data_IF_154768888495
#
_entry.id   IF_154768888495
#
_cell.length_a   1.000
_cell.length_b   1.000
_cell.length_c   1.000
_cell.angle_alpha   90.00
_cell.angle_beta   90.00
_cell.angle_gamma   90.00
#
_symmetry.space_group_name_H-M   'P 1'
#
loop_
_entity.id
_entity.type
_entity.pdbx_description
1 polymer ?
#
# COMPACT_ATOMS: atom_id res chain seq x y z
N UNK A 1 -8.69 -25.21 -16.03
CA UNK A 1 -8.43 -23.76 -15.47
C UNK A 1 -8.49 -24.08 -14.00
N UNK A 2 -7.89 -23.54 -13.22
CA UNK A 2 -7.86 -23.48 -11.64
C UNK A 2 -8.99 -22.20 -11.75
N UNK A 3 -9.76 -22.74 -10.45
CA UNK A 3 -10.94 -21.76 -9.74
C UNK A 3 -10.71 -20.41 -9.42
N UNK A 4 -11.17 -19.42 -9.93
CA UNK A 4 -10.81 -18.40 -9.16
C UNK A 4 -10.81 -18.48 -7.47
N UNK A 5 -9.82 -18.31 -7.01
CA UNK A 5 -9.64 -18.12 -5.17
C UNK A 5 -11.07 -17.50 -5.11
N UNK A 6 -11.76 -17.68 -3.93
CA UNK A 6 -12.68 -16.76 -2.95
C UNK A 6 -11.93 -15.71 -2.49
N UNK A 7 -11.33 -15.38 -3.44
CA UNK A 7 -11.21 -13.15 -3.03
C UNK A 7 -12.49 -12.62 -2.78
N UNK A 8 -12.63 -12.74 -0.99
CA UNK A 8 -13.62 -11.73 -0.71
C UNK A 8 -13.00 -10.00 -1.63
N UNK A 9 -13.93 -9.88 -2.00
CA UNK A 9 -13.77 -8.01 -2.11
C UNK A 9 -14.25 -7.25 -0.96
N UNK A 10 -13.45 -7.67 -0.53
CA UNK A 10 -13.18 -6.85 1.25
C UNK A 10 -13.20 -5.29 0.69
N UNK A 11 -12.81 -5.06 -0.08
CA UNK A 11 -13.34 -3.51 -0.41
C UNK A 11 -14.63 -2.87 -0.52
N UNK A 12 -15.38 -4.06 -0.82
CA UNK A 12 -17.21 -3.69 -0.87
C UNK A 12 -17.38 -4.04 0.70
N UNK A 13 -16.94 -4.09 2.15
CA UNK A 13 -17.29 -4.32 3.64
C UNK A 13 -16.65 -3.25 3.86
N UNK A 14 -15.51 -2.71 3.33
CA UNK A 14 -14.92 -1.47 4.26
C UNK A 14 -14.97 -0.08 4.22
N UNK A 15 -16.35 0.48 5.10
CA UNK A 15 -16.33 1.57 5.04
C UNK A 15 -15.33 2.94 5.04
N UNK A 16 -15.47 4.01 4.75
CA UNK A 16 -14.69 4.93 5.07
C UNK A 16 -13.48 4.95 3.86
N UNK A 17 -12.64 6.20 4.05
CA UNK A 17 -10.92 5.88 3.40
C UNK A 17 -10.78 4.96 3.41
N UNK A 18 -10.66 4.20 1.71
CA UNK A 18 -9.53 3.21 1.46
C UNK A 18 -8.07 3.40 0.59
N UNK A 19 -6.87 3.07 1.41
CA UNK A 19 -5.49 3.38 0.76
C UNK A 19 -5.03 1.98 0.33
N UNK A 20 -4.95 1.87 -1.32
CA UNK A 20 -4.36 0.49 -1.62
C UNK A 20 -2.54 0.98 -1.97
N UNK A 21 -1.67 -0.15 -1.47
CA UNK A 21 -0.38 0.13 -1.81
C UNK A 21 0.33 -1.18 -2.57
N UNK A 22 0.86 -0.93 -3.65
CA UNK A 22 1.56 -2.00 -3.93
C UNK A 22 3.35 -1.28 -4.28
N UNK A 23 3.93 -2.81 -4.55
CA UNK A 23 5.58 -2.77 -4.94
C UNK A 23 5.51 -3.38 -6.09
N UNK A 24 6.56 -2.78 -7.18
CA UNK A 24 7.39 -3.18 -7.80
C UNK A 24 8.45 -3.65 -7.66
N UNK A 25 9.33 -4.89 -7.23
CA UNK A 25 10.51 -5.46 -7.15
C UNK A 25 11.65 -5.38 -8.19
N UNK A 26 12.93 -4.71 -8.02
CA UNK A 26 13.49 -4.57 -9.31
C UNK A 26 13.22 -4.24 -10.45
N UNK A 27 12.13 -3.10 -10.87
CA UNK A 27 11.59 -2.88 -11.99
C UNK A 27 12.76 -1.72 -12.93
N UNK A 28 12.82 -1.95 -14.06
CA UNK A 28 13.54 -1.23 -15.22
C UNK A 28 12.54 -0.11 -15.42
N UNK A 29 11.23 -0.12 -15.60
CA UNK A 29 10.44 0.82 -16.04
C UNK A 29 10.51 2.19 -15.13
N UNK A 30 11.21 2.78 -14.22
CA UNK A 30 11.12 4.07 -13.69
C UNK A 30 11.48 4.72 -14.91
N UNK A 31 10.92 6.00 -15.03
CA UNK A 31 11.28 7.10 -15.41
C UNK A 31 12.92 7.64 -14.60
N UNK A 32 13.30 7.78 -15.98
CA UNK A 32 15.27 8.44 -15.23
C UNK A 32 16.08 7.47 -15.05
N UNK A 33 15.41 6.39 -14.68
CA UNK A 33 16.36 4.82 -14.44
C UNK A 33 17.95 4.67 -15.73
N UNK A 34 18.78 5.18 -15.12
CA UNK A 34 19.95 4.57 -15.85
C UNK A 34 19.85 3.19 -16.78
N UNK A 35 20.34 2.78 -18.20
CA UNK A 35 19.96 2.17 -18.92
C UNK A 35 20.83 0.50 -17.74
N UNK A 36 20.31 -0.12 -17.74
CA UNK A 36 20.76 -1.40 -17.16
C UNK A 36 20.40 -1.34 -15.54
N UNK A 37 20.52 -0.50 -14.70
CA UNK A 37 19.92 -0.37 -13.11
C UNK A 37 18.40 -0.83 -13.11
N UNK A 38 17.74 -0.83 -11.80
CA UNK A 38 16.98 -1.67 -11.28
C UNK A 38 16.81 -0.55 -10.11
N UNK A 39 15.35 -0.24 -9.83
CA UNK A 39 14.57 0.28 -8.71
C UNK A 39 13.44 -0.28 -8.29
N UNK A 40 12.85 0.08 -7.37
CA UNK A 40 11.38 -0.32 -6.23
C UNK A 40 10.78 0.73 -7.10
N UNK A 41 9.30 -0.46 -7.95
CA UNK A 41 8.10 1.02 -8.41
C UNK A 41 7.23 0.75 -7.12
N UNK A 42 6.77 2.27 -6.87
CA UNK A 42 5.75 2.19 -6.18
C UNK A 42 4.54 2.96 -6.24
N UNK A 43 3.47 2.20 -5.96
CA UNK A 43 1.62 2.57 -6.64
C UNK A 43 1.07 2.65 -5.71
N UNK A 44 0.45 3.83 -5.19
CA UNK A 44 -0.71 3.96 -4.18
C UNK A 44 -1.78 4.56 -4.69
N UNK A 45 -2.95 3.88 -3.95
CA UNK A 45 -4.43 4.42 -4.75
C UNK A 45 -5.15 4.79 -3.81
N UNK A 46 -5.79 6.48 -3.67
CA UNK A 46 -6.31 6.39 -2.52
C UNK A 46 -8.03 6.65 -2.94
N UNK A 47 -8.53 6.32 -2.44
CA UNK A 47 -10.19 6.19 -2.46
C UNK A 47 -10.37 7.00 -1.18
N UNK A 48 -11.21 8.02 -1.70
CA UNK A 48 -11.98 8.71 -0.29
C UNK A 48 -13.60 9.13 -0.61
N UNK A 49 -14.12 8.45 0.53
CA UNK A 49 -15.60 9.27 0.74
C UNK A 49 -15.78 10.73 0.69
N UNK A 50 -16.95 11.42 0.01
CA UNK A 50 -17.00 12.48 -0.12
C UNK A 50 -18.86 12.76 -0.46
N UNK A 51 -19.16 13.69 0.01
CA UNK A 51 -21.22 14.26 0.04
C UNK A 51 -21.59 14.02 -1.77
N UNK A 52 -20.23 14.34 -2.41
CA UNK A 52 -20.07 14.72 -3.97
C UNK A 52 -20.16 13.32 -4.83
N UNK A 53 -19.53 12.42 -3.81
CA UNK A 53 -18.92 10.77 -4.71
C UNK A 53 -17.40 10.71 -4.17
N UNK A 54 -16.68 9.73 -4.94
CA UNK A 54 -15.73 9.65 -4.33
C UNK A 54 -14.49 10.20 -4.92
N UNK A 55 -13.48 10.72 -3.90
CA UNK A 55 -12.14 11.11 -4.40
C UNK A 55 -11.33 10.10 -4.39
N UNK A 56 -10.75 10.19 -5.62
CA UNK A 56 -9.03 9.05 -6.13
C UNK A 56 -7.95 9.82 -6.58
N UNK A 57 -6.81 9.67 -5.74
CA UNK A 57 -5.89 9.73 -6.09
C UNK A 57 -5.16 8.43 -6.26
N UNK A 58 -4.37 8.69 -7.41
CA UNK A 58 -2.88 8.00 -7.99
C UNK A 58 -1.63 8.70 -7.61
N UNK A 59 -0.99 7.66 -6.96
CA UNK A 59 0.27 8.03 -6.88
C UNK A 59 1.20 7.02 -7.40
N UNK A 60 2.17 7.33 -8.28
CA UNK A 60 3.39 6.62 -8.40
C UNK A 60 4.52 7.60 -8.67
N UNK A 61 5.63 6.27 -8.01
CA UNK A 61 6.53 6.70 -7.28
C UNK A 61 7.72 5.51 -7.25
N UNK A 62 8.93 6.15 -7.50
CA UNK A 62 9.81 4.91 -7.39
C UNK A 62 11.23 5.35 -6.07
N UNK A 63 11.58 4.06 -5.51
CA UNK A 63 12.54 4.20 -4.41
C UNK A 63 13.96 3.41 -5.18
N UNK A 64 15.16 3.83 -4.26
CA UNK A 64 16.40 2.59 -4.50
C UNK A 64 16.26 1.07 -4.46
N UNK A 65 17.03 0.46 -5.30
CA UNK A 65 16.69 -0.47 -5.58
C UNK A 65 16.92 -1.62 -3.77
N UNK A 66 15.61 -2.53 -3.54
CA UNK A 66 15.48 -3.22 -2.54
C UNK A 66 16.33 -4.06 -2.49
N UNK A 67 16.21 -5.01 -1.37
CA UNK A 67 16.62 -6.06 -1.68
C UNK A 67 15.93 -7.52 -2.09
N UNK A 68 14.37 -7.64 -1.29
CA UNK A 68 13.56 -8.41 -1.73
C UNK A 68 12.55 -7.62 -1.76
N UNK A 69 11.12 -8.59 -2.43
CA UNK A 69 9.92 -8.28 -2.61
C UNK A 69 9.30 -7.48 -1.42
N UNK A 70 9.54 -8.12 -0.16
CA UNK A 70 9.02 -7.61 1.25
C UNK A 70 9.42 -6.46 1.60
N UNK A 71 10.55 -6.02 1.29
CA UNK A 71 11.25 -4.53 1.61
C UNK A 71 10.57 -3.77 0.49
N UNK A 72 10.50 -3.53 -1.04
CA UNK A 72 9.91 -3.05 -1.69
C UNK A 72 8.50 -2.74 -1.54
N UNK A 73 7.71 -3.65 -0.92
CA UNK A 73 6.05 -3.83 -0.26
C UNK A 73 6.21 -2.84 0.31
N UNK A 74 7.27 -2.93 2.32
CA UNK A 74 6.99 -1.93 3.28
C UNK A 74 7.17 -0.86 2.58
N UNK A 75 7.98 -0.36 1.98
CA UNK A 75 8.21 1.26 1.52
C UNK A 75 6.90 1.78 1.03
N UNK A 76 6.28 1.14 -0.31
CA UNK A 76 5.10 1.15 -0.33
C UNK A 76 4.24 1.47 0.51
N UNK A 77 3.90 0.98 1.49
CA UNK A 77 3.02 0.95 2.47
C UNK A 77 3.05 1.92 3.68
N UNK A 78 4.76 1.97 3.51
CA UNK A 78 4.91 2.84 4.98
C UNK A 78 4.87 4.49 4.03
N UNK A 79 5.48 4.91 2.82
CA UNK A 79 4.82 5.74 2.02
C UNK A 79 3.30 6.45 1.53
N UNK A 80 2.52 5.43 2.08
CA UNK A 80 1.21 5.10 1.71
C UNK A 80 0.78 5.87 2.71
N UNK A 81 1.16 5.28 4.28
CA UNK A 81 1.06 5.93 5.60
C UNK A 81 1.57 7.12 5.97
N UNK A 82 2.22 7.05 5.82
CA UNK A 82 3.14 8.95 5.39
C UNK A 82 2.13 9.97 5.07
N UNK A 83 1.54 9.39 3.44
CA UNK A 83 1.11 10.30 2.48
C UNK A 83 -0.18 10.90 3.56
N UNK A 84 -1.10 9.79 3.96
CA UNK A 84 -2.37 9.39 4.69
C UNK A 84 -2.03 10.82 5.65
N UNK A 85 -1.22 10.56 6.75
CA UNK A 85 -0.75 11.54 7.71
C UNK A 85 -0.61 13.16 7.19
N UNK A 86 0.04 12.99 6.26
CA UNK A 86 0.32 14.61 5.37
C UNK A 86 -0.33 15.29 5.18
N UNK A 87 -1.57 13.65 4.50
CA UNK A 87 -3.17 14.52 4.25
C UNK A 87 -4.19 14.48 5.24
N UNK A 88 -4.06 14.29 6.27
CA UNK A 88 -5.05 14.11 7.55
C UNK A 88 -6.04 13.22 7.20
N UNK A 89 -5.62 11.89 6.79
CA UNK A 89 -6.35 11.48 5.98
C UNK A 89 -7.15 10.60 7.43
N UNK A 90 -7.82 10.34 8.35
CA UNK A 90 -8.16 9.48 9.44
C UNK A 90 -9.21 8.42 9.26
N UNK A 91 -8.80 7.54 10.05
CA UNK A 91 -9.42 6.01 10.29
C UNK A 91 -9.48 5.56 8.74
N UNK A 92 -8.34 5.64 8.03
CA UNK A 92 -8.58 4.66 6.84
C UNK A 92 -7.81 3.72 7.49
N UNK A 93 -8.38 2.63 6.21
CA UNK A 93 -8.26 1.09 5.67
C UNK A 93 -7.01 0.98 4.96
N UNK A 94 -6.09 0.44 5.46
CA UNK A 94 -4.92 0.13 4.23
C UNK A 94 -4.85 -1.09 3.67
N UNK A 95 -4.67 -1.37 2.16
CA UNK A 95 -4.82 -2.86 2.08
C UNK A 95 -3.32 -2.94 1.07
N UNK A 96 -2.71 -3.89 1.18
CA UNK A 96 -2.10 -4.95 0.45
C UNK A 96 -2.32 -6.09 0.01
N UNK A 97 -1.24 -6.28 -1.32
CA UNK A 97 -1.71 -7.86 -1.54
C UNK A 97 -0.50 -8.63 -0.88
N UNK A 98 0.38 -8.21 -0.08
CA UNK A 98 1.74 -8.82 1.01
C UNK A 98 0.93 -9.46 2.33
N UNK A 99 0.31 -10.61 2.28
CA UNK A 99 -0.08 -11.04 3.62
C UNK A 99 0.52 -10.65 4.41
N UNK A 100 2.14 -11.34 4.91
CA UNK A 100 3.52 -11.24 5.78
C UNK A 100 2.77 -9.73 6.15
N UNK A 101 3.07 -8.49 5.77
CA UNK A 101 2.83 -7.24 6.16
C UNK A 101 1.62 -6.94 6.69
N UNK A 102 0.71 -7.52 6.03
CA UNK A 102 -0.66 -7.45 6.99
C UNK A 102 -0.58 -8.20 7.79
N UNK A 103 0.00 -9.20 8.23
CA UNK A 103 0.58 -10.44 9.66
C UNK A 103 1.27 -9.39 10.47
N UNK A 104 2.21 -8.73 9.98
CA UNK A 104 2.64 -7.66 10.56
C UNK A 104 2.48 -6.57 11.55
N UNK A 105 1.75 -5.98 10.62
CA UNK A 105 0.74 -5.03 11.19
C UNK A 105 -0.36 -4.57 11.83
N UNK A 106 -0.71 -6.40 12.01
CA UNK A 106 -1.79 -6.57 12.43
C UNK A 106 -1.12 -7.14 14.02
N UNK A 107 0.02 -7.69 14.06
CA UNK A 107 0.59 -7.61 15.04
C UNK A 107 1.15 -6.68 16.05
N UNK A 108 1.39 -5.90 15.30
CA UNK A 108 1.81 -4.42 16.14
C UNK A 108 0.91 -3.65 16.93
N UNK A 109 -0.54 -3.77 16.09
CA UNK A 109 -1.61 -3.24 16.84
C UNK A 109 -2.10 -3.60 17.61
N UNK A 110 -1.79 -5.55 17.57
CA UNK A 110 -2.17 -6.55 19.07
C UNK A 110 -1.38 -6.07 20.10
N UNK A 111 -0.22 -5.50 20.10
CA UNK A 111 0.52 -5.17 21.17
C UNK A 111 0.55 -3.77 21.89
N UNK A 112 -0.49 -2.98 21.30
CA UNK A 112 -1.00 -1.57 22.28
C UNK A 112 -1.93 -2.11 22.87
N UNK A 113 -1.97 -2.78 23.69
CA UNK A 113 -2.64 -2.54 25.23
C UNK A 113 -2.41 -2.05 26.12
N UNK A 114 -1.89 -0.78 26.33
CA UNK A 114 -1.56 -0.39 27.82
C UNK A 114 -0.39 -0.92 28.44
N UNK A 115 0.57 -0.75 28.03
CA UNK A 115 2.22 -0.63 28.86
C UNK A 115 1.78 0.03 30.19
N UNK A 116 1.55 -1.02 31.25
CA UNK A 116 1.79 -1.20 32.74
C UNK A 116 2.99 -0.13 32.86
#
# INVERSE_FOLDING_TARGET
LPFPGNSLRSDLLVVGPKIYSDAAFRTKKVPGLPPGDVATGVGIYISLPSEQGEINIQIQASASSTSTPLQAESIALASAANIASRLNIMHATFLTDCLTLTKCAALTNTLDPSIP
#
